data_IF_395015761275
#
_entry.id   IF_395015761275
#
_cell.length_a   1.000
_cell.length_b   1.000
_cell.length_c   1.000
_cell.angle_alpha   90.00
_cell.angle_beta   90.00
_cell.angle_gamma   90.00
#
_symmetry.space_group_name_H-M   'P 1'
#
loop_
_entity.id
_entity.type
_entity.pdbx_description
1 polymer ?
#
# COMPACT_ATOMS: atom_id res chain seq x y z
N UNK A 1 -20.07 13.53 -12.28
CA UNK A 1 -21.02 12.07 -12.00
C UNK A 1 -20.58 11.56 -12.70
N UNK A 2 -20.40 9.96 -12.67
CA UNK A 2 -20.03 9.03 -13.38
C UNK A 2 -18.61 8.76 -13.91
N UNK A 3 -17.94 9.69 -14.94
CA UNK A 3 -16.70 9.81 -15.22
C UNK A 3 -15.50 8.98 -13.86
N UNK A 4 -15.72 10.11 -12.74
CA UNK A 4 -14.96 9.70 -11.50
C UNK A 4 -14.59 8.61 -10.56
N UNK A 5 -16.34 7.86 -10.26
CA UNK A 5 -16.45 6.93 -10.33
C UNK A 5 -15.64 5.24 -10.93
N UNK A 6 -15.29 5.69 -12.22
CA UNK A 6 -14.93 4.54 -13.53
C UNK A 6 -13.85 4.84 -13.57
N UNK A 7 -13.14 5.82 -13.02
CA UNK A 7 -11.75 6.73 -13.10
C UNK A 7 -11.54 5.48 -11.95
N UNK A 8 -11.69 6.01 -10.62
CA UNK A 8 -11.30 4.82 -9.36
C UNK A 8 -11.30 4.12 -9.80
N UNK A 9 -12.14 3.36 -10.37
CA UNK A 9 -12.58 1.82 -10.41
C UNK A 9 -10.92 1.08 -11.18
N UNK A 10 -10.94 2.19 -12.53
CA UNK A 10 -9.52 1.55 -13.18
C UNK A 10 -8.05 2.14 -12.39
N UNK A 11 -7.95 2.82 -11.88
CA UNK A 11 -6.95 2.74 -11.01
C UNK A 11 -7.08 1.51 -9.59
N UNK A 12 -8.03 1.49 -8.99
CA UNK A 12 -8.16 0.33 -8.14
C UNK A 12 -7.82 -1.12 -9.15
N UNK A 13 -8.03 -1.29 -9.96
CA UNK A 13 -7.86 -2.23 -10.86
C UNK A 13 -6.35 -2.11 -11.10
N UNK A 14 -5.81 -1.28 -11.51
CA UNK A 14 -4.23 -0.98 -11.74
C UNK A 14 -3.23 -1.67 -10.97
N UNK A 15 -3.50 -0.89 -9.28
CA UNK A 15 -2.91 -0.99 -8.52
C UNK A 15 -3.05 -2.85 -8.19
N UNK A 16 -4.03 -3.30 -8.07
CA UNK A 16 -3.89 -4.66 -7.89
C UNK A 16 -3.06 -5.27 -8.80
N UNK A 17 -3.32 -4.81 -10.08
CA UNK A 17 -2.69 -5.75 -11.03
C UNK A 17 -0.95 -5.30 -10.79
N UNK A 18 -0.84 -3.91 -10.71
CA UNK A 18 0.90 -3.75 -10.20
C UNK A 18 1.36 -4.62 -9.09
N UNK A 19 0.76 -4.84 -7.85
CA UNK A 19 0.44 -5.67 -6.73
C UNK A 19 1.30 -7.20 -7.14
N UNK A 20 0.53 -7.86 -8.26
CA UNK A 20 0.61 -9.24 -8.74
C UNK A 20 1.96 -9.15 -9.29
N UNK A 21 2.32 -7.97 -9.80
CA UNK A 21 4.01 -7.96 -11.03
C UNK A 21 4.92 -7.58 -9.74
N UNK A 22 4.99 -6.67 -8.59
CA UNK A 22 5.72 -6.32 -7.58
C UNK A 22 5.88 -8.10 -6.49
N UNK A 23 4.46 -8.70 -6.82
CA UNK A 23 4.89 -10.26 -5.56
C UNK A 23 5.48 -11.11 -6.54
N UNK A 24 5.43 -10.60 -7.85
CA UNK A 24 6.35 -11.97 -8.48
C UNK A 24 8.06 -12.00 -8.72
N UNK A 25 8.09 -10.24 -8.42
CA UNK A 25 9.62 -9.82 -8.06
C UNK A 25 10.05 -10.84 -6.76
N UNK A 26 9.57 -11.19 -6.23
CA UNK A 26 10.12 -12.59 -4.74
C UNK A 26 10.88 -11.78 -3.58
N UNK A 27 10.12 -10.11 -3.54
CA UNK A 27 10.87 -9.31 -2.92
C UNK A 27 9.67 -8.85 -1.49
N UNK A 28 10.44 -9.38 -0.31
CA UNK A 28 10.02 -8.72 0.95
C UNK A 28 9.57 -7.47 1.39
N UNK A 29 8.40 -7.92 0.73
CA UNK A 29 6.88 -6.28 1.14
C UNK A 29 6.37 -5.98 2.37
N UNK A 30 6.13 -4.52 2.86
CA UNK A 30 5.03 -4.27 3.85
C UNK A 30 4.44 -3.03 3.12
N UNK A 31 2.84 -3.58 3.82
CA UNK A 31 1.63 -2.29 3.14
C UNK A 31 1.86 -1.31 4.59
N UNK A 32 1.81 0.05 4.38
CA UNK A 32 1.40 0.70 5.06
C UNK A 32 0.02 0.98 4.75
N UNK A 33 -0.68 1.14 5.91
CA UNK A 33 -2.26 1.38 5.52
C UNK A 33 -2.51 3.03 6.27
N UNK A 34 -2.22 4.01 5.66
CA UNK A 34 -3.02 5.36 5.75
C UNK A 34 -4.16 5.46 6.25
N UNK A 35 -4.96 4.32 6.15
CA UNK A 35 -6.49 4.95 6.35
C UNK A 35 -6.71 4.70 7.90
N UNK A 36 -7.39 6.21 7.99
CA UNK A 36 -7.80 5.97 9.84
C UNK A 36 -9.09 6.86 10.06
N UNK A 37 -9.46 6.50 11.34
CA UNK A 37 -10.72 7.38 11.40
C UNK A 37 -11.96 5.74 11.34
N UNK A 38 -13.23 6.35 11.04
CA UNK A 38 -14.63 5.61 11.01
C UNK A 38 -14.69 4.82 9.59
N UNK A 39 -14.06 5.54 8.41
CA UNK A 39 -14.31 5.27 6.94
C UNK A 39 -13.19 4.51 6.48
N UNK A 40 -13.65 3.30 6.22
CA UNK A 40 -12.71 2.46 5.44
C UNK A 40 -12.58 1.67 4.41
N UNK A 41 -11.68 2.05 3.39
CA UNK A 41 -11.83 1.25 2.22
C UNK A 41 -11.23 0.02 1.83
N UNK A 42 -10.45 -0.54 3.21
CA UNK A 42 -9.74 -1.46 3.22
C UNK A 42 -9.34 -2.09 1.81
N UNK A 43 -8.96 -1.54 1.00
CA UNK A 43 -7.88 -1.32 -0.32
C UNK A 43 -6.47 -1.94 0.09
N UNK A 44 -5.95 -1.47 1.07
CA UNK A 44 -4.91 -1.51 2.02
C UNK A 44 -4.31 -2.83 2.23
N UNK A 45 -5.56 -3.39 3.42
CA UNK A 45 -5.29 -5.11 2.91
C UNK A 45 -6.19 -5.78 1.93
N UNK A 46 -6.47 -5.52 0.78
CA UNK A 46 -6.35 -6.36 -0.84
C UNK A 46 -5.28 -6.62 -1.21
N UNK A 47 -4.10 -4.95 -1.14
CA UNK A 47 -2.97 -4.90 -2.07
C UNK A 47 -2.01 -6.00 -0.58
N UNK A 48 -1.81 -5.77 0.94
CA UNK A 48 -0.80 -6.54 1.33
C UNK A 48 -1.10 -8.00 1.19
N UNK A 49 -2.63 -9.11 1.08
CA UNK A 49 -2.66 -9.83 0.31
C UNK A 49 -2.46 -10.53 -0.95
N UNK A 50 -2.28 -9.76 -2.07
CA UNK A 50 -1.63 -9.90 -3.15
C UNK A 50 -0.29 -9.44 -3.13
N UNK A 51 0.32 -8.65 -2.29
CA UNK A 51 1.69 -8.85 -2.39
C UNK A 51 2.48 -10.13 -1.40
N UNK A 52 1.54 -10.81 -0.78
CA UNK A 52 1.95 -11.35 0.32
C UNK A 52 2.93 -10.63 1.71
N UNK A 53 2.93 -9.71 1.88
CA UNK A 53 3.07 -8.50 2.50
C UNK A 53 2.43 -8.58 3.58
N UNK A 54 3.12 -7.88 4.70
CA UNK A 54 2.69 -7.48 5.75
C UNK A 54 1.67 -6.41 6.15
N UNK A 55 0.62 -6.40 6.54
CA UNK A 55 0.07 -5.43 6.77
C UNK A 55 -0.06 -4.21 7.95
N UNK A 56 0.43 -3.09 7.81
CA UNK A 56 0.73 -2.56 9.16
C UNK A 56 -0.02 -1.04 9.38
N UNK A 57 -0.34 -0.35 10.41
CA UNK A 57 -1.56 0.86 9.85
C UNK A 57 -0.44 1.73 10.42
N UNK A 58 -0.72 3.07 9.55
CA UNK A 58 0.60 4.21 9.40
C UNK A 58 0.28 4.50 11.27
N UNK A 59 -0.10 4.72 11.48
CA UNK A 59 0.08 4.88 13.09
C UNK A 59 1.00 4.41 14.11
N UNK A 60 1.48 3.01 13.95
CA UNK A 60 2.49 2.27 14.32
C UNK A 60 3.92 2.43 13.44
N UNK A 61 3.73 2.95 12.31
CA UNK A 61 4.93 3.26 12.26
C UNK A 61 5.83 4.59 12.85
N UNK A 62 7.12 4.01 12.88
CA UNK A 62 7.57 5.67 13.44
C UNK A 62 8.11 6.24 12.48
N UNK A 63 8.34 7.66 12.47
CA UNK A 63 8.28 8.53 11.35
C UNK A 63 10.06 8.63 11.48
N UNK A 64 10.31 8.91 12.33
CA UNK A 64 11.81 9.30 12.81
C UNK A 64 12.45 7.98 12.62
N UNK A 65 11.91 7.16 12.60
CA UNK A 65 13.17 5.88 12.39
C UNK A 65 12.83 5.48 10.54
N UNK A 66 11.51 5.34 10.05
CA UNK A 66 11.48 5.07 9.02
C UNK A 66 12.13 6.50 7.80
N UNK A 67 12.38 7.70 8.38
CA UNK A 67 13.36 8.72 7.77
C UNK A 67 14.94 8.55 8.01
N UNK A 68 15.21 7.99 9.01
CA UNK A 68 16.34 7.15 9.38
C UNK A 68 16.73 6.35 8.63
N UNK A 69 16.34 5.35 8.60
CA UNK A 69 16.11 4.28 7.55
C UNK A 69 16.21 4.59 5.91
N UNK A 70 15.68 5.29 5.13
CA UNK A 70 15.70 5.77 4.30
C UNK A 70 17.31 6.37 3.82
N UNK A 71 17.29 7.58 4.49
CA UNK A 71 18.68 7.92 4.66
C UNK A 71 19.61 7.08 4.37
N UNK A 72 20.08 6.25 5.17
CA UNK A 72 20.77 5.19 5.31
C UNK A 72 20.98 3.78 4.13
N UNK A 73 19.89 3.61 3.31
CA UNK A 73 19.80 3.18 2.00
C UNK A 73 20.10 3.80 1.03
N UNK A 74 20.26 5.40 0.66
CA UNK A 74 20.16 6.38 -0.25
C UNK A 74 21.86 7.06 0.02
N UNK A 75 22.58 6.20 0.71
CA UNK A 75 23.83 6.76 0.68
C UNK A 75 24.68 5.82 0.19
#
# INVERSE_FOLDING_TARGET
>A
GGGDLAHALVAVARSLAAADQVASLGVGTVVVDSESGPLRLGLAGHLAARLHADHLPVREVSADALSTAVRERAA
#
